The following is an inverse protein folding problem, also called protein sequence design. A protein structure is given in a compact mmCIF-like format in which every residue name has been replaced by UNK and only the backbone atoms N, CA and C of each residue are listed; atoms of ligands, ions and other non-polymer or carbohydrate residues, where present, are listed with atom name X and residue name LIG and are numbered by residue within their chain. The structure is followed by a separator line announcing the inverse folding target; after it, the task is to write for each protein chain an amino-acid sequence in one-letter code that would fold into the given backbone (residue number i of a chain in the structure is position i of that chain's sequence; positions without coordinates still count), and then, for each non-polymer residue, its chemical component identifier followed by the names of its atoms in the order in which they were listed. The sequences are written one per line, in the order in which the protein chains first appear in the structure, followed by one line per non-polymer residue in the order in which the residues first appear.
data_IF_167409610584
#
_entry.id   IF_167409610584
#
_cell.length_a   1.000
_cell.length_b   1.000
_cell.length_c   1.000
_cell.angle_alpha   90.00
_cell.angle_beta   90.00
_cell.angle_gamma   90.00
#
_symmetry.space_group_name_H-M   'P 1'
#
loop_
_entity.id
_entity.type
_entity.pdbx_description
1 polymer ?
#
# COMPACT_ATOMS: atom_id res chain seq x y z
N UNK A 1 12.38 -8.85 54.72
CA UNK A 1 11.06 -8.12 54.40
C UNK A 1 11.09 -6.55 54.05
N UNK A 2 11.65 -5.87 54.21
CA UNK A 2 11.55 -4.52 53.97
C UNK A 2 12.72 -4.23 52.42
N UNK A 3 13.88 -5.05 52.30
CA UNK A 3 14.79 -4.97 50.95
C UNK A 3 13.73 -5.17 49.46
N UNK A 4 12.98 -6.13 50.11
CA UNK A 4 12.51 -6.44 48.66
C UNK A 4 11.10 -5.39 48.25
N UNK A 5 10.53 -4.42 48.73
CA UNK A 5 9.86 -3.42 48.83
C UNK A 5 10.46 -2.36 48.04
N UNK A 6 11.91 -1.86 48.70
CA UNK A 6 13.03 -0.99 48.09
C UNK A 6 13.08 -1.43 46.54
N UNK A 7 13.44 -2.52 45.97
CA UNK A 7 13.78 -2.77 44.67
C UNK A 7 12.65 -3.04 43.72
N UNK A 8 11.27 -3.39 44.54
CA UNK A 8 10.00 -3.33 43.92
C UNK A 8 10.01 -1.53 43.44
N UNK A 9 9.88 -0.44 44.17
CA UNK A 9 10.34 0.66 43.92
C UNK A 9 11.32 1.44 43.19
N UNK A 10 12.31 0.69 42.89
CA UNK A 10 13.15 1.36 41.76
C UNK A 10 13.10 0.64 40.56
N UNK A 11 12.42 -0.58 41.08
CA UNK A 11 12.15 -1.43 39.25
C UNK A 11 11.08 -0.72 38.54
N UNK A 12 10.10 -0.34 39.56
CA UNK A 12 8.98 0.28 38.72
C UNK A 12 9.57 1.85 38.16
N UNK A 13 10.26 2.79 38.74
CA UNK A 13 11.03 4.12 38.46
C UNK A 13 11.94 3.35 37.08
N UNK A 14 12.70 2.65 37.16
CA UNK A 14 13.36 2.18 35.90
C UNK A 14 12.57 1.56 34.24
N UNK A 15 11.17 0.82 34.98
CA UNK A 15 10.03 0.67 33.88
C UNK A 15 9.36 1.48 33.13
N UNK A 16 9.23 2.89 34.20
CA UNK A 16 8.42 4.03 33.90
C UNK A 16 8.91 5.32 34.02
N UNK A 17 10.47 5.22 33.63
CA UNK A 17 11.32 6.65 33.01
C UNK A 17 10.89 7.15 32.31
N UNK A 18 10.08 8.50 32.31
CA UNK A 18 9.76 9.53 31.09
C UNK A 18 10.68 10.34 30.72
N UNK A 19 11.92 10.32 30.85
CA UNK A 19 12.63 11.38 30.93
C UNK A 19 12.99 11.77 28.79
N UNK A 20 12.98 10.31 28.29
CA UNK A 20 13.20 10.67 26.95
C UNK A 20 12.04 10.14 25.75
N UNK A 21 10.89 10.35 26.53
CA UNK A 21 9.67 10.19 25.72
C UNK A 21 9.50 11.00 24.57
N UNK A 22 10.54 12.30 24.50
CA UNK A 22 10.71 13.21 23.71
C UNK A 22 11.27 12.85 22.57
N UNK A 23 12.63 12.12 22.88
CA UNK A 23 13.33 11.48 21.45
C UNK A 23 12.85 10.74 20.90
N UNK A 24 11.95 9.98 21.42
CA UNK A 24 11.40 9.21 20.94
C UNK A 24 10.15 9.15 20.11
N UNK A 25 9.28 10.03 20.33
CA UNK A 25 8.31 10.84 19.58
C UNK A 25 9.08 11.51 18.32
N UNK A 26 10.08 11.60 18.52
CA UNK A 26 10.51 12.32 17.42
C UNK A 26 11.11 11.54 16.04
N UNK A 27 11.61 10.51 16.55
CA UNK A 27 11.73 9.65 15.66
C UNK A 27 10.73 8.62 14.84
N UNK A 28 9.40 8.84 15.46
CA UNK A 28 8.22 8.10 14.98
C UNK A 28 7.91 9.09 14.41
N UNK A 29 7.66 10.21 14.13
CA UNK A 29 6.86 11.63 13.91
C UNK A 29 6.21 11.24 12.41
N UNK A 30 7.45 10.83 11.48
CA UNK A 30 7.12 10.26 10.22
C UNK A 30 6.50 9.24 9.65
N UNK A 31 6.90 7.86 11.01
CA UNK A 31 5.90 6.63 10.50
C UNK A 31 4.26 7.05 10.51
N UNK A 32 4.00 8.42 11.95
CA UNK A 32 2.89 8.67 12.28
C UNK A 32 1.73 8.99 11.33
N UNK A 33 3.09 10.32 10.36
CA UNK A 33 2.51 11.10 9.19
C UNK A 33 2.07 9.90 8.04
N UNK A 34 3.28 9.30 7.95
CA UNK A 34 2.85 8.07 6.71
C UNK A 34 1.57 7.56 6.68
N UNK A 35 1.14 6.79 8.09
CA UNK A 35 0.12 6.02 8.80
C UNK A 35 -0.97 7.07 8.61
N UNK A 36 -0.73 8.07 8.64
CA UNK A 36 -2.41 9.30 8.30
C UNK A 36 -2.40 9.01 7.09
N UNK A 37 -1.45 9.30 6.42
CA UNK A 37 -1.92 9.73 4.79
C UNK A 37 -2.08 8.03 4.17
N UNK A 38 -1.48 7.25 4.38
CA UNK A 38 -1.94 5.81 3.99
C UNK A 38 -3.44 5.33 4.26
N UNK A 39 -3.83 5.88 5.43
CA UNK A 39 -5.39 5.57 6.25
C UNK A 39 -6.06 5.76 5.52
N UNK A 40 -5.96 7.26 4.88
CA UNK A 40 -7.24 8.42 4.14
C UNK A 40 -6.92 7.83 3.14
N UNK A 41 -5.76 7.50 2.52
CA UNK A 41 -6.17 6.82 0.77
C UNK A 41 -6.11 5.79 0.62
N UNK A 42 -6.07 4.60 1.79
CA UNK A 42 -6.60 3.46 2.00
C UNK A 42 -8.04 3.48 1.55
N UNK A 43 -8.62 4.14 2.74
CA UNK A 43 -9.99 4.03 3.26
C UNK A 43 -11.15 4.70 2.07
N UNK A 44 -10.42 5.68 1.48
CA UNK A 44 -11.06 6.33 0.38
C UNK A 44 -10.83 5.43 -1.16
N UNK A 45 -10.05 4.24 -1.18
CA UNK A 45 -9.77 3.56 -2.36
C UNK A 45 -10.86 2.37 -1.68
N UNK A 46 -10.63 2.14 -0.65
CA UNK A 46 -11.44 0.60 -0.42
C UNK A 46 -13.12 0.82 -0.49
N UNK A 47 -13.25 2.08 -0.31
CA UNK A 47 -14.89 2.64 -0.86
C UNK A 47 -15.14 1.43 -2.10
N UNK A 48 -14.49 1.88 -3.12
CA UNK A 48 -14.47 2.10 -4.68
C UNK A 48 -14.13 0.29 -5.06
N UNK A 49 -13.23 0.04 -4.07
CA UNK A 49 -12.33 -1.53 -4.97
C UNK A 49 -13.56 -2.27 -4.20
N UNK A 50 -14.33 -1.97 -3.66
CA UNK A 50 -15.74 -3.04 -3.08
C UNK A 50 -16.89 -2.89 -3.54
N UNK A 51 -17.29 -1.78 -4.38
CA UNK A 51 -18.75 -1.69 -5.20
C UNK A 51 -18.47 -2.13 -6.22
N UNK A 52 -16.89 -2.26 -6.94
CA UNK A 52 -15.95 -2.45 -8.23
C UNK A 52 -16.41 -3.73 -8.26
N UNK A 53 -15.99 -4.53 -7.60
CA UNK A 53 -15.48 -6.25 -7.27
C UNK A 53 -13.99 -6.51 -7.85
N UNK A 54 -13.40 -5.14 -7.43
CA UNK A 54 -11.75 -5.01 -7.93
C UNK A 54 -10.92 -5.90 -6.61
N UNK A 55 -11.89 -5.92 -5.61
CA UNK A 55 -10.84 -7.06 -4.60
C UNK A 55 -9.34 -7.57 -4.76
N UNK A 56 -9.82 -8.79 -5.67
CA UNK A 56 -8.84 -9.88 -6.08
C UNK A 56 -7.67 -9.23 -6.69
N UNK A 57 -8.00 -7.88 -7.71
CA UNK A 57 -6.85 -7.16 -8.45
C UNK A 57 -6.04 -6.29 -7.42
N UNK A 58 -6.67 -5.63 -6.39
CA UNK A 58 -5.64 -5.24 -5.08
C UNK A 58 -4.93 -6.25 -4.74
N UNK A 59 -5.15 -7.49 -4.17
CA UNK A 59 -4.61 -8.56 -3.38
C UNK A 59 -3.44 -8.90 -4.87
N UNK A 60 -3.40 -8.88 -5.97
CA UNK A 60 -2.36 -9.35 -6.98
C UNK A 60 -1.35 -8.24 -7.29
N UNK A 61 -1.88 -6.71 -7.07
CA UNK A 61 -0.96 -5.75 -7.49
C UNK A 61 0.10 -6.21 -6.35
N UNK A 62 -0.51 -6.43 -4.84
CA UNK A 62 0.60 -6.17 -3.52
C UNK A 62 1.26 -7.82 -3.35
N UNK A 63 1.15 -8.79 -4.23
CA UNK A 63 2.42 -10.01 -4.43
C UNK A 63 2.91 -9.30 -5.53
N UNK A 64 2.55 -8.93 -6.67
CA UNK A 64 3.34 -8.54 -7.73
C UNK A 64 4.33 -7.34 -7.61
N UNK A 65 4.09 -6.74 -6.85
CA UNK A 65 4.91 -5.48 -5.97
C UNK A 65 5.61 -5.88 -5.52
N UNK A 66 5.72 -6.55 -4.51
CA UNK A 66 6.28 -7.74 -3.63
C UNK A 66 7.28 -8.25 -4.70
N UNK A 67 6.88 -9.61 -5.83
CA UNK A 67 7.77 -9.91 -6.39
C UNK A 67 9.06 -8.86 -7.08
N UNK A 68 8.24 -7.69 -7.41
CA UNK A 68 9.07 -6.38 -8.41
C UNK A 68 10.56 -6.04 -6.73
N UNK A 69 10.04 -6.07 -5.75
CA UNK A 69 10.60 -5.31 -4.81
C UNK A 69 11.80 -6.20 -4.39
N UNK A 70 11.22 -7.32 -4.05
CA UNK A 70 12.15 -8.72 -4.11
C UNK A 70 13.16 -8.65 -5.23
N UNK A 71 12.66 -9.00 -6.24
CA UNK A 71 13.60 -8.75 -7.24
C UNK A 71 14.80 -7.63 -7.64
N UNK A 72 13.98 -6.49 -7.63
CA UNK A 72 15.28 -5.35 -7.02
C UNK A 72 16.10 -5.04 -5.92
N UNK A 73 15.73 -5.90 -4.37
CA UNK A 73 16.75 -6.42 -4.54
C UNK A 73 18.09 -7.46 -4.15
N UNK A 74 17.70 -8.22 -5.37
CA UNK A 74 18.39 -8.92 -5.61
C UNK A 74 19.41 -8.62 -6.98
N UNK A 75 18.88 -7.98 -7.55
CA UNK A 75 19.40 -6.77 -8.33
C UNK A 75 20.38 -5.90 -8.19
N UNK A 76 20.42 -5.68 -6.46
CA UNK A 76 20.97 -4.31 -5.67
C UNK A 76 20.71 -3.03 -6.28
N UNK A 77 19.52 -2.65 -6.77
CA UNK A 77 18.80 -1.56 -6.78
C UNK A 77 17.97 -1.07 -6.17
N UNK A 78 17.07 -0.26 -6.16
CA UNK A 78 16.40 0.61 -5.14
C UNK A 78 14.95 -0.45 -5.28
N UNK A 79 15.00 -0.99 -3.92
CA UNK A 79 13.90 -1.86 -3.49
C UNK A 79 12.95 -0.95 -3.83
N UNK A 80 12.17 0.62 -3.68
CA UNK A 80 11.10 1.68 -4.14
C UNK A 80 10.57 1.27 -5.75
N UNK A 81 11.86 1.54 -6.28
CA UNK A 81 11.86 1.64 -7.93
C UNK A 81 11.27 -0.21 -8.52
N UNK A 82 11.54 -0.96 -7.67
CA UNK A 82 11.55 -2.35 -8.02
C UNK A 82 10.14 -2.81 -7.31
N UNK A 83 9.38 -2.20 -6.80
CA UNK A 83 7.93 -2.26 -5.94
C UNK A 83 7.03 -1.79 -7.18
N UNK A 84 7.16 -0.34 -7.92
CA UNK A 84 6.95 0.35 -8.44
C UNK A 84 6.21 -0.45 -10.33
N UNK A 85 7.79 -0.76 -10.31
CA UNK A 85 8.02 -1.47 -11.44
C UNK A 85 6.91 -2.86 -11.18
N UNK A 86 6.98 -3.81 -10.48
CA UNK A 86 6.16 -4.92 -10.64
C UNK A 86 4.81 -4.02 -10.37
N UNK A 87 4.71 -3.15 -9.41
CA UNK A 87 2.81 -3.29 -9.58
C UNK A 87 2.48 -2.50 -11.04
N UNK A 88 3.16 -1.99 -11.90
CA UNK A 88 2.88 -1.38 -13.12
C UNK A 88 2.98 -2.47 -13.79
N UNK A 89 3.66 -3.33 -13.84
CA UNK A 89 3.36 -5.17 -14.64
C UNK A 89 2.44 -5.36 -13.89
N UNK A 90 2.30 -5.75 -13.32
CA UNK A 90 0.36 -6.06 -12.56
C UNK A 90 -0.66 -5.30 -12.74
N UNK A 91 -0.38 -3.90 -13.03
CA UNK A 91 -1.58 -3.21 -13.06
C UNK A 91 -1.91 -3.61 -15.17
N UNK A 92 -0.67 -3.38 -15.64
CA UNK A 92 -0.85 -4.01 -16.92
C UNK A 92 -1.10 -5.39 -17.50
N UNK A 93 -0.83 -5.61 -16.93
CA UNK A 93 -1.38 -7.84 -16.66
C UNK A 93 -2.88 -7.53 -16.54
N UNK A 94 -3.32 -7.44 -15.84
CA UNK A 94 -4.53 -7.42 -14.99
C UNK A 94 -5.70 -6.52 -16.26
N UNK A 95 -4.95 -5.43 -16.39
CA UNK A 95 -5.72 -4.95 -17.68
C UNK A 95 -5.71 -5.16 -19.10
N UNK A 96 -4.57 -5.97 -19.26
CA UNK A 96 -4.58 -6.52 -20.88
C UNK A 96 -5.11 -7.82 -20.73
N UNK A 97 -5.16 -8.92 -19.78
CA UNK A 97 -5.95 -9.92 -19.64
C UNK A 97 -7.17 -10.17 -19.21
N UNK A 98 -7.70 -8.95 -18.56
CA UNK A 98 -9.20 -8.62 -18.11
C UNK A 98 -9.94 -8.41 -19.06
N UNK A 99 -9.87 -9.12 -20.13
CA UNK A 99 -11.21 -8.81 -21.49
C UNK A 99 -12.69 -9.03 -21.09
N UNK A 100 -12.83 -9.83 -19.72
CA UNK A 100 -14.22 -10.23 -19.38
C UNK A 100 -14.13 -10.15 -17.91
N UNK A 101 -15.15 -9.78 -17.32
CA UNK A 101 -15.28 -9.78 -15.57
C UNK A 101 -15.28 -11.16 -14.97
N UNK A 102 -15.48 -11.86 -15.90
CA UNK A 102 -15.31 -13.43 -14.93
C UNK A 102 -14.23 -14.08 -15.49
N UNK A 103 -13.87 -13.55 -16.29
CA UNK A 103 -11.63 -14.17 -16.81
C UNK A 103 -10.77 -13.82 -15.89
N UNK A 104 -11.05 -12.69 -15.67
CA UNK A 104 -10.03 -11.96 -14.69
C UNK A 104 -10.05 -12.47 -12.68
N UNK A 105 -11.29 -12.61 -12.82
CA UNK A 105 -10.88 -13.60 -11.35
C UNK A 105 -10.37 -14.53 -11.46
N UNK A 106 -10.51 -15.51 -12.15
CA UNK A 106 -9.57 -17.11 -12.71
C UNK A 106 -7.70 -16.67 -12.79
N UNK A 107 -7.76 -15.51 -13.55
CA UNK A 107 -6.56 -15.40 -14.15
C UNK A 107 -5.83 -14.65 -12.79
N UNK A 108 -6.33 -13.98 -12.05
CA UNK A 108 -5.64 -13.33 -10.75
C UNK A 108 -5.36 -14.06 -9.78
N UNK A 109 -6.45 -14.81 -9.64
CA UNK A 109 -6.30 -15.99 -8.45
C UNK A 109 -5.12 -17.32 -8.77
N UNK A 110 -4.59 -17.50 -10.45
CA UNK A 110 -2.89 -18.05 -10.68
C UNK A 110 -1.84 -17.01 -10.62
N UNK A 111 -1.84 -15.82 -10.67
CA UNK A 111 -1.21 -14.81 -10.51
C UNK A 111 -0.80 -14.44 -9.28
N UNK A 112 -1.43 -14.49 -8.81
CA UNK A 112 -1.64 -14.63 -6.89
C UNK A 112 -0.34 -14.98 -6.27
N UNK A 113 -0.36 -16.43 -6.43
CA UNK A 113 0.70 -17.06 -5.71
C UNK A 113 1.77 -17.22 -6.05
N UNK A 114 1.47 -17.05 -7.86
CA UNK A 114 2.77 -17.10 -8.53
C UNK A 114 3.99 -15.69 -8.11
N UNK A 115 2.91 -14.66 -7.97
CA UNK A 115 4.43 -13.02 -7.35
C UNK A 115 4.80 -13.66 -6.47
N UNK A 116 4.16 -13.94 -4.97
CA UNK A 116 4.59 -14.27 -3.82
C UNK A 116 5.38 -15.21 -4.08
N UNK A 117 5.32 -16.58 -4.77
CA UNK A 117 6.54 -17.75 -4.57
C UNK A 117 7.51 -17.14 -5.72
N UNK A 118 7.72 -16.18 -6.26
CA UNK A 118 8.32 -15.58 -7.43
C UNK A 118 9.53 -14.52 -6.27
N UNK A 119 8.55 -13.85 -5.37
CA UNK A 119 9.10 -13.01 -4.90
C UNK A 119 10.00 -13.63 -3.43
N UNK A 120 9.36 -14.31 -2.95
CA UNK A 120 9.89 -15.62 -2.02
C UNK A 120 11.63 -16.45 -2.16
N UNK A 121 11.51 -16.50 -4.09
CA UNK A 121 12.27 -17.34 -4.48
C UNK A 121 13.55 -16.43 -4.91
N UNK A 122 13.24 -15.03 -4.88
CA UNK A 122 14.36 -14.00 -5.40
C UNK A 122 14.83 -13.28 -3.73
N UNK A 123 14.18 -13.54 -3.10
CA UNK A 123 14.35 -13.59 -1.53
C UNK A 123 15.54 -14.53 -1.27
N UNK A 124 15.22 -15.76 -1.68
CA UNK A 124 15.98 -16.64 -1.09
C UNK A 124 17.03 -17.26 -1.54
N UNK A 125 17.51 -16.63 -2.67
CA UNK A 125 18.58 -16.44 -3.82
C UNK A 125 19.39 -15.24 -3.18
N UNK A 126 19.19 -14.36 -2.63
CA UNK A 126 19.46 -13.02 -1.64
C UNK A 126 20.83 -13.32 -0.83
N UNK A 127 21.92 -13.28 -1.22
CA UNK A 127 23.48 -13.97 0.38
C UNK A 127 23.16 -12.43 0.87
N UNK A 128 22.47 -11.32 0.97
CA UNK A 128 22.79 -10.15 1.74
C UNK A 128 21.92 -10.17 2.93
N UNK A 129 22.39 -9.05 3.53
CA UNK A 129 22.38 -9.24 4.59
C UNK A 129 20.64 -9.21 5.51
N UNK A 130 20.26 -10.35 6.79
CA UNK A 130 19.36 -11.04 7.16
C UNK A 130 18.08 -9.65 7.06
N UNK A 131 18.57 -8.71 7.49
CA UNK A 131 17.38 -7.68 8.37
C UNK A 131 16.89 -6.93 7.02
N UNK A 132 17.55 -6.77 5.75
CA UNK A 132 16.64 -6.55 4.00
C UNK A 132 15.72 -7.43 3.84
N UNK A 133 15.87 -8.58 4.40
CA UNK A 133 14.62 -9.85 4.03
C UNK A 133 13.84 -9.39 5.07
N UNK A 134 14.29 -9.67 5.95
CA UNK A 134 12.67 -9.71 7.21
C UNK A 134 11.94 -8.14 6.83
N UNK A 135 12.77 -7.16 6.64
CA UNK A 135 11.98 -5.80 6.23
C UNK A 135 10.78 -5.32 5.54
N UNK A 136 11.20 -6.34 4.27
CA UNK A 136 10.20 -6.45 3.10
C UNK A 136 9.12 -7.46 3.39
N UNK A 137 9.63 -8.38 4.39
CA UNK A 137 8.61 -9.62 4.52
C UNK A 137 7.51 -9.11 5.72
N UNK A 138 7.79 -7.96 6.36
CA UNK A 138 7.05 -7.47 7.41
C UNK A 138 6.92 -6.22 7.45
N UNK A 139 6.90 -5.16 6.41
CA UNK A 139 6.91 -3.53 5.90
C UNK A 139 7.29 -3.15 7.09
N UNK A 140 8.83 -2.45 6.83
CA UNK A 140 9.18 -1.22 8.04
C UNK A 140 8.61 -0.08 7.85
N UNK A 141 7.54 0.08 8.59
CA UNK A 141 6.95 2.24 8.54
C UNK A 141 7.64 2.37 9.34
N UNK A 142 8.39 1.94 10.09
CA UNK A 142 9.63 2.48 11.29
C UNK A 142 11.32 3.46 10.42
N UNK A 143 11.19 2.64 9.59
CA UNK A 143 12.78 3.47 8.81
C UNK A 143 12.13 4.15 7.69
N UNK A 144 11.05 5.17 7.70
CA UNK A 144 11.04 5.75 6.59
C UNK A 144 12.15 7.29 6.75
N UNK A 145 12.67 7.51 5.75
CA UNK A 145 13.29 8.50 5.07
C UNK A 145 12.88 9.62 5.07
N UNK A 146 13.02 11.02 5.21
CA UNK A 146 12.42 11.99 5.18
C UNK A 146 12.02 12.43 3.11
N UNK A 147 13.26 11.92 2.45
CA UNK A 147 12.54 11.90 0.85
C UNK A 147 11.80 11.02 0.39
N UNK A 148 12.15 9.75 1.17
CA UNK A 148 10.95 8.31 0.47
C UNK A 148 9.08 8.81 1.64
N UNK A 149 9.22 9.85 2.71
CA UNK A 149 7.99 9.89 2.86
C UNK A 149 7.68 11.35 1.55
N UNK A 150 8.13 11.89 1.19
CA UNK A 150 8.09 13.00 0.13
C UNK A 150 7.34 12.15 -0.69
N UNK A 151 8.08 11.38 -1.38
CA UNK A 151 7.31 10.56 -2.22
C UNK A 151 6.25 10.09 -2.24
N UNK A 152 6.38 9.51 -0.88
CA UNK A 152 4.76 8.42 -0.44
C UNK A 152 3.57 9.95 -0.09
N UNK A 153 3.91 11.24 0.05
CA UNK A 153 2.61 11.71 -0.15
C UNK A 153 2.47 12.62 -1.04
N UNK A 154 3.88 12.88 -2.23
CA UNK A 154 3.18 13.53 -3.62
C UNK A 154 2.76 12.10 -4.11
N UNK A 155 2.23 10.82 -4.51
CA UNK A 155 1.98 10.13 -4.99
C UNK A 155 0.90 9.68 -4.79
N UNK A 156 0.45 9.69 -3.22
CA UNK A 156 -0.57 9.96 -2.42
C UNK A 156 -1.59 11.12 -2.61
N UNK A 157 -1.47 12.19 -2.97
CA UNK A 157 -1.93 13.48 -3.29
C UNK A 157 -1.92 13.25 -5.01
N UNK A 158 -1.71 12.24 -5.33
CA UNK A 158 -2.13 12.57 -7.08
C UNK A 158 -2.69 11.44 -7.16
N UNK A 159 -2.77 10.40 -5.88
CA UNK A 159 -3.82 9.31 -6.12
C UNK A 159 -5.43 10.27 -5.33
N UNK A 160 -5.40 10.60 -5.00
CA UNK A 160 -6.25 11.60 -3.83
C UNK A 160 -6.89 12.38 -5.33
N UNK A 161 -6.25 13.48 -5.80
CA UNK A 161 -6.85 14.23 -7.02
C UNK A 161 -7.30 13.45 -8.18
N UNK A 162 -6.32 12.38 -8.61
CA UNK A 162 -7.24 11.24 -9.46
C UNK A 162 -8.37 10.81 -9.38
N UNK A 163 -8.62 10.34 -7.93
CA UNK A 163 -10.10 9.55 -7.13
C UNK A 163 -11.14 10.97 -7.40
N UNK A 164 -11.05 11.68 -6.81
CA UNK A 164 -11.63 13.13 -7.17
C UNK A 164 -12.35 13.72 -8.14
N UNK A 165 -11.66 13.53 -9.12
CA UNK A 165 -11.65 14.16 -10.83
C UNK A 165 -12.63 12.63 -11.06
N UNK A 166 -12.12 11.21 -11.00
CA UNK A 166 -13.11 10.38 -11.30
C UNK A 166 -14.11 9.54 -10.10
N UNK A 167 -14.40 10.35 -9.61
CA UNK A 167 -15.71 10.13 -8.64
C UNK A 167 -16.89 10.51 -9.24
N UNK A 168 -16.98 11.33 -10.12
CA UNK A 168 -18.07 12.01 -10.14
C UNK A 168 -18.97 10.61 -11.38
N UNK A 169 -17.79 10.32 -12.27
CA UNK A 169 -18.47 9.63 -13.49
C UNK A 169 -18.28 8.13 -13.03
N UNK A 170 -17.36 8.19 -11.53
CA UNK A 170 -17.82 6.22 -11.15
C UNK A 170 -19.39 6.48 -10.58
N UNK A 171 -19.47 7.10 -9.74
CA UNK A 171 -20.68 6.95 -9.33
C UNK A 171 -22.16 6.89 -10.22
N UNK A 172 -22.27 7.50 -11.34
CA UNK A 172 -23.10 8.12 -11.96
C UNK A 172 -22.87 6.48 -12.96
N UNK A 173 -22.06 5.74 -13.42
CA UNK A 173 -21.94 4.56 -13.86
C UNK A 173 -22.05 2.95 -12.88
N UNK A 174 -22.74 3.27 -11.47
CA UNK A 174 -22.52 2.20 -10.79
C UNK A 174 -24.09 2.15 -10.21
N UNK A 175 -24.89 3.75 -10.48
CA UNK A 175 -26.15 3.97 -10.35
C UNK A 175 -27.40 3.39 -11.11
N UNK A 176 -26.51 3.61 -12.79
CA UNK A 176 -27.74 3.51 -13.90
C UNK A 176 -26.73 2.70 -14.91
N UNK A 177 -26.33 1.34 -15.16
CA UNK A 177 -25.43 0.79 -15.94
C UNK A 177 -26.39 0.57 -17.10
N UNK A 178 -27.32 1.17 -17.85
CA UNK A 178 -28.38 1.01 -18.81
C UNK A 178 -28.39 2.36 -20.31
N UNK A 179 -27.33 3.11 -18.98
CA UNK A 179 -27.00 4.48 -20.02
C UNK A 179 -25.96 4.47 -21.08
N UNK A 180 -26.36 4.81 -22.11
CA UNK A 180 -24.71 4.88 -23.40
C UNK A 180 -23.79 5.51 -22.56
N UNK A 181 -22.24 4.77 -23.34
CA UNK A 181 -20.78 5.57 -22.65
C UNK A 181 -20.96 7.26 -23.15
N UNK A 182 -21.35 7.53 -24.08
CA UNK A 182 -21.32 8.94 -24.89
C UNK A 182 -22.15 9.78 -23.81
N UNK A 183 -23.10 9.90 -23.21
CA UNK A 183 -23.98 10.51 -22.21
C UNK A 183 -23.60 10.40 -20.73
N UNK A 184 -23.20 9.91 -20.36
CA UNK A 184 -22.48 9.37 -19.13
C UNK A 184 -21.38 10.78 -18.69
N UNK A 185 -20.48 10.59 -19.74
CA UNK A 185 -19.38 11.63 -19.82
C UNK A 185 -19.65 12.99 -19.91
N UNK A 186 -21.14 13.43 -20.59
CA UNK A 186 -21.79 14.83 -20.94
C UNK A 186 -22.32 15.20 -19.87
N UNK A 187 -23.15 14.60 -18.64
CA UNK A 187 -23.61 15.03 -17.86
C UNK A 187 -22.48 14.55 -16.28
N UNK A 188 -21.37 13.96 -16.51
CA UNK A 188 -20.55 14.05 -15.35
C UNK A 188 -19.96 15.46 -15.36
N UNK A 189 -19.25 16.28 -16.37
CA UNK A 189 -18.96 17.00 -16.82
C UNK A 189 -19.62 17.90 -16.67
N UNK A 190 -20.87 18.43 -16.83
CA UNK A 190 -22.10 19.48 -16.34
C UNK A 190 -22.12 20.15 -15.25
N UNK A 191 -21.73 21.57 -14.88
CA UNK A 191 -21.94 21.53 -13.93
C UNK A 191 -23.54 21.75 -13.48
N UNK A 192 -24.34 21.57 -14.23
CA UNK A 192 -26.01 21.64 -13.94
C UNK A 192 -26.94 20.07 -13.76
N UNK A 193 -26.14 19.06 -13.26
CA UNK A 193 -26.30 18.27 -12.49
C UNK A 193 -25.82 18.26 -11.19
N UNK A 194 -26.85 18.31 -10.65
CA UNK A 194 -26.36 18.67 -9.06
C UNK A 194 -28.35 18.85 -8.14
#
# INVERSE_FOLDING_TARGET
MIHLLADAGDVWSRLFDFSDYGALVALLRNSIIAGAVLGVVGGLIGVFVMTRDLAFAVHGVSELSFAGAAAALLLGVNVVGGSLVGSLIAAIAIGVLGTRAKDRNSIIAVIMPFGLGLGILFLALYDGRASNKFGLLTGQIVSVDNPQLGYLVAISAVVIVGLAVVWRPLMFASVDPTWPPHAVCRCACSPSCS
#
